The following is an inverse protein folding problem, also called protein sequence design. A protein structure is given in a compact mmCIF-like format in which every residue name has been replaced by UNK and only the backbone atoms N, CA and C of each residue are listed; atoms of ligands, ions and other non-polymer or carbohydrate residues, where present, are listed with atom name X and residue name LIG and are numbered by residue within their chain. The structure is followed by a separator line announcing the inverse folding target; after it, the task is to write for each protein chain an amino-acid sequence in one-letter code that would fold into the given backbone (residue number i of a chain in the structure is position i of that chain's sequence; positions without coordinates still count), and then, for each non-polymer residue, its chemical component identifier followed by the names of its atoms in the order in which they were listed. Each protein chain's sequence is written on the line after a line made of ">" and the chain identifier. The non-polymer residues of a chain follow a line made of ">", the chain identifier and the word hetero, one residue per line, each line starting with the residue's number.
data_IF_821784789672
#
_entry.id   IF_821784789672
#
_cell.length_a   1.000
_cell.length_b   1.000
_cell.length_c   1.000
_cell.angle_alpha   90.00
_cell.angle_beta   90.00
_cell.angle_gamma   90.00
#
_symmetry.space_group_name_H-M   'P 1'
#
loop_
_entity.id
_entity.type
_entity.pdbx_description
1 polymer ?
#
# COMPACT_ATOMS: atom_id res chain seq x y z
N UNK A 1 -20.36 -5.13 -17.87
CA UNK A 1 -20.34 -5.39 -16.25
C UNK A 1 -20.32 -3.74 -15.72
N UNK A 2 -21.19 -3.27 -15.42
CA UNK A 2 -21.70 -2.18 -15.16
C UNK A 2 -21.00 -1.57 -13.16
N UNK A 3 -20.36 -1.53 -12.73
CA UNK A 3 -20.47 -1.23 -11.19
C UNK A 3 -21.11 -0.02 -10.67
N UNK A 4 -22.03 -0.45 -9.95
CA UNK A 4 -22.45 0.85 -9.36
C UNK A 4 -21.89 1.65 -8.39
N UNK A 5 -21.97 2.85 -8.87
CA UNK A 5 -20.64 4.37 -8.35
C UNK A 5 -21.29 4.70 -7.25
N UNK A 6 -20.86 4.79 -5.81
CA UNK A 6 -21.36 5.91 -4.95
C UNK A 6 -20.31 6.89 -4.47
N UNK A 7 -21.11 8.07 -4.70
CA UNK A 7 -20.72 9.11 -4.95
C UNK A 7 -21.55 10.13 -3.62
N UNK A 8 -20.30 10.37 -2.71
CA UNK A 8 -20.86 11.31 -1.13
C UNK A 8 -20.85 13.06 -1.02
N UNK A 9 -21.39 13.85 -1.51
CA UNK A 9 -21.12 15.09 -1.25
C UNK A 9 -20.37 15.66 0.04
N UNK A 10 -19.54 16.54 -0.09
CA UNK A 10 -18.93 17.01 1.36
C UNK A 10 -19.79 18.41 1.42
N UNK A 11 -20.22 18.25 2.26
CA UNK A 11 -20.74 19.88 3.04
C UNK A 11 -19.62 20.15 4.52
N UNK A 12 -19.14 21.53 3.75
CA UNK A 12 -18.79 22.44 4.76
C UNK A 12 -20.43 23.21 5.14
N UNK A 13 -19.71 22.85 7.06
CA UNK A 13 -20.43 23.73 7.96
C UNK A 13 -21.67 22.94 8.47
N UNK A 14 -21.56 23.29 9.76
CA UNK A 14 -22.82 22.39 10.57
C UNK A 14 -23.71 23.01 11.00
N UNK A 15 -24.49 23.01 10.40
CA UNK A 15 -25.81 23.24 10.82
C UNK A 15 -27.24 22.97 10.31
N UNK A 16 -28.23 21.86 10.99
CA UNK A 16 -29.48 21.53 10.83
C UNK A 16 -29.50 20.51 9.62
N UNK A 17 -29.27 19.09 9.98
CA UNK A 17 -30.24 17.85 9.75
C UNK A 17 -31.41 18.46 8.97
N UNK A 18 -32.11 18.00 7.74
CA UNK A 18 -33.25 17.39 7.37
C UNK A 18 -32.78 17.21 5.85
N UNK A 19 -33.66 15.89 5.94
CA UNK A 19 -34.59 15.60 4.14
C UNK A 19 -33.19 15.01 3.20
N UNK A 20 -32.96 13.62 3.58
CA UNK A 20 -32.25 12.81 2.59
C UNK A 20 -33.24 12.86 1.33
N UNK A 21 -32.84 12.86 0.31
CA UNK A 21 -33.55 12.60 -1.33
C UNK A 21 -32.43 12.01 -1.45
N UNK A 22 -32.43 10.83 -1.80
CA UNK A 22 -31.57 9.68 -2.76
C UNK A 22 -31.97 9.77 -4.04
N UNK A 23 -31.30 10.23 -5.04
CA UNK A 23 -31.76 10.29 -6.82
C UNK A 23 -31.09 9.27 -7.31
N UNK A 24 -32.11 8.18 -7.08
CA UNK A 24 -31.85 6.90 -7.62
C UNK A 24 -31.98 7.09 -9.81
N UNK A 25 -30.57 6.77 -10.13
CA UNK A 25 -30.95 7.06 -11.48
C UNK A 25 -30.60 4.85 -11.77
N UNK A 26 -32.38 4.53 -12.58
CA UNK A 26 -32.12 3.37 -12.95
C UNK A 26 -31.84 3.66 -14.31
N UNK A 27 -31.21 2.61 -15.16
CA UNK A 27 -31.61 1.87 -16.57
C UNK A 27 -31.92 0.36 -16.56
N UNK A 28 -33.30 -0.11 -17.43
CA UNK A 28 -33.42 -0.85 -17.27
C UNK A 28 -32.38 -1.74 -19.12
N UNK A 29 -33.00 -3.15 -18.58
CA UNK A 29 -33.24 -3.89 -19.41
C UNK A 29 -31.82 -4.82 -20.28
N UNK A 30 -31.56 -6.09 -20.03
CA UNK A 30 -31.49 -6.64 -20.36
C UNK A 30 -30.83 -8.52 -19.95
N UNK A 31 -32.29 -9.44 -19.78
CA UNK A 31 -32.64 -10.98 -19.98
C UNK A 31 -31.71 -11.45 -20.86
N UNK A 32 -31.39 -12.83 -20.50
CA UNK A 32 -31.06 -13.47 -20.62
C UNK A 32 -30.39 -14.84 -19.67
N UNK A 33 -31.48 -15.89 -20.08
CA UNK A 33 -31.13 -17.40 -19.01
C UNK A 33 -30.14 -18.07 -19.38
N UNK A 34 -29.73 -17.89 -17.53
CA UNK A 34 -28.09 -19.40 -17.71
C UNK A 34 -29.23 -20.33 -16.50
N UNK A 35 -28.84 -21.45 -16.86
CA UNK A 35 -29.49 -23.01 -16.31
C UNK A 35 -28.90 -22.68 -14.57
N UNK A 36 -29.77 -22.90 -13.58
CA UNK A 36 -29.38 -22.19 -12.19
C UNK A 36 -28.82 -23.93 -11.24
N UNK A 37 -28.47 -25.21 -12.13
CA UNK A 37 -28.43 -26.12 -11.34
C UNK A 37 -27.08 -26.72 -11.80
N UNK A 38 -25.86 -26.41 -11.12
CA UNK A 38 -25.14 -27.58 -10.96
C UNK A 38 -24.12 -27.23 -10.43
N UNK A 39 -23.73 -25.91 -9.42
CA UNK A 39 -22.69 -25.73 -8.71
C UNK A 39 -22.83 -24.82 -7.07
N UNK A 40 -24.22 -25.99 -6.67
CA UNK A 40 -24.51 -25.03 -5.16
C UNK A 40 -24.27 -26.21 -4.06
N UNK A 41 -22.79 -26.41 -3.50
CA UNK A 41 -22.34 -26.82 -2.51
C UNK A 41 -20.85 -26.45 -2.71
N UNK A 42 -20.10 -25.52 -2.33
CA UNK A 42 -19.11 -25.34 -1.33
C UNK A 42 -18.71 -23.39 -1.69
N UNK A 43 -18.34 -22.77 -0.76
CA UNK A 43 -17.54 -21.58 -0.43
C UNK A 43 -19.00 -20.13 -1.04
N UNK A 44 -19.77 -20.70 0.17
CA UNK A 44 -20.70 -19.19 0.91
C UNK A 44 -19.93 -18.35 1.38
N UNK A 45 -18.83 -18.50 1.53
CA UNK A 45 -18.22 -17.63 2.52
C UNK A 45 -17.09 -16.55 2.34
N UNK A 46 -17.18 -15.67 1.57
CA UNK A 46 -16.36 -14.33 1.06
C UNK A 46 -15.86 -13.93 0.03
N UNK A 47 -17.61 -13.51 -1.03
CA UNK A 47 -17.13 -12.36 -2.06
C UNK A 47 -17.89 -11.31 -1.47
N UNK A 48 -16.45 -10.69 -0.31
CA UNK A 48 -16.36 -9.41 0.12
C UNK A 48 -17.35 -8.37 -1.19
N UNK A 49 -18.41 -7.98 -1.22
CA UNK A 49 -18.73 -6.58 -2.44
C UNK A 49 -18.30 -5.41 -1.95
N UNK A 50 -16.80 -5.26 -2.76
CA UNK A 50 -16.26 -3.72 -2.60
C UNK A 50 -16.96 -3.15 -3.75
N UNK A 51 -17.36 -2.08 -3.06
CA UNK A 51 -18.72 -1.19 -3.22
C UNK A 51 -17.26 -0.15 -3.81
N UNK A 52 -17.26 0.25 -4.72
CA UNK A 52 -16.36 1.11 -5.33
C UNK A 52 -16.50 2.43 -5.19
N UNK A 53 -15.33 3.88 -4.17
CA UNK A 53 -15.92 4.75 -3.25
C UNK A 53 -15.35 5.59 -4.64
N UNK A 54 -16.40 6.92 -4.72
CA UNK A 54 -16.06 7.72 -5.41
C UNK A 54 -15.78 9.14 -4.86
N UNK A 55 -14.59 9.81 -5.13
CA UNK A 55 -14.58 10.98 -4.54
C UNK A 55 -14.46 12.14 -5.38
N UNK A 56 -14.96 13.88 -4.97
CA UNK A 56 -14.59 14.85 -6.20
C UNK A 56 -12.99 14.78 -5.97
N UNK A 57 -12.35 15.81 -6.96
CA UNK A 57 -11.27 16.08 -6.98
C UNK A 57 -11.33 17.74 -6.47
N UNK A 58 -10.59 17.89 -5.76
CA UNK A 58 -10.24 19.62 -4.91
C UNK A 58 -10.13 20.15 -6.03
N UNK A 59 -10.62 21.32 -6.78
CA UNK A 59 -10.22 22.25 -7.60
C UNK A 59 -10.71 21.76 -9.26
N UNK A 60 -11.48 20.21 -9.06
CA UNK A 60 -11.58 20.04 -10.74
C UNK A 60 -13.06 19.41 -10.32
N UNK A 61 -14.24 19.86 -10.18
CA UNK A 61 -15.32 19.90 -9.52
C UNK A 61 -16.62 18.82 -10.86
N UNK A 62 -15.61 18.38 -11.70
CA UNK A 62 -16.47 17.70 -12.92
C UNK A 62 -15.78 16.73 -13.29
N UNK A 63 -14.57 16.27 -12.09
CA UNK A 63 -14.16 14.72 -11.97
C UNK A 63 -13.86 14.27 -10.75
N UNK A 64 -14.33 12.96 -10.78
CA UNK A 64 -14.39 12.02 -9.87
C UNK A 64 -13.14 11.52 -9.59
N UNK A 65 -12.57 11.31 -8.85
CA UNK A 65 -11.60 9.76 -8.90
C UNK A 65 -12.09 8.44 -7.43
N UNK A 66 -12.19 7.34 -8.35
CA UNK A 66 -12.32 5.97 -7.71
C UNK A 66 -11.11 5.55 -6.83
N UNK A 67 -11.55 4.53 -6.19
CA UNK A 67 -10.85 3.75 -4.87
C UNK A 67 -10.18 2.55 -5.43
N UNK A 68 -10.61 2.29 -6.53
CA UNK A 68 -9.70 1.98 -7.40
C UNK A 68 -8.86 2.49 -8.83
N UNK A 69 -8.64 3.91 -8.61
CA UNK A 69 -8.01 4.56 -9.29
C UNK A 69 -8.14 4.89 -11.02
N UNK A 70 -9.93 4.98 -11.41
CA UNK A 70 -9.90 5.62 -12.26
C UNK A 70 -10.35 7.30 -11.96
N UNK A 71 -10.44 8.05 -13.06
CA UNK A 71 -11.05 9.05 -13.49
C UNK A 71 -12.29 9.37 -13.83
N UNK A 72 -13.25 10.05 -13.52
CA UNK A 72 -14.87 10.16 -14.23
C UNK A 72 -14.94 11.44 -14.71
N UNK A 73 -15.51 11.83 -15.87
CA UNK A 73 -15.71 12.99 -15.89
C UNK A 73 -17.24 12.67 -15.64
N UNK A 74 -17.68 14.22 -14.94
CA UNK A 74 -19.39 13.36 -14.34
C UNK A 74 -20.48 14.38 -15.60
N UNK A 75 -19.66 15.54 -16.17
CA UNK A 75 -20.51 15.90 -17.29
C UNK A 75 -21.31 15.19 -18.19
N UNK A 76 -20.01 14.47 -18.70
CA UNK A 76 -19.63 13.67 -20.11
C UNK A 76 -20.43 12.32 -19.68
N UNK A 77 -19.87 11.88 -18.42
CA UNK A 77 -20.07 10.23 -17.83
C UNK A 77 -19.40 9.43 -18.56
N UNK A 78 -17.96 9.89 -18.71
CA UNK A 78 -16.63 9.36 -19.37
C UNK A 78 -15.60 8.90 -18.19
N UNK A 79 -15.44 7.70 -18.86
CA UNK A 79 -13.90 7.34 -17.71
C UNK A 79 -12.95 8.08 -18.78
N UNK A 80 -12.23 9.16 -18.25
CA UNK A 80 -11.09 10.21 -18.53
C UNK A 80 -9.27 9.20 -18.99
N UNK A 81 -9.53 9.26 -20.34
CA UNK A 81 -8.15 8.62 -20.54
C UNK A 81 -6.86 8.74 -19.73
N UNK A 82 -6.14 7.83 -19.20
CA UNK A 82 -4.87 8.00 -18.76
C UNK A 82 -3.43 7.92 -19.83
N UNK A 83 -2.72 8.09 -19.32
CA UNK A 83 -1.45 8.53 -20.26
C UNK A 83 -0.17 7.40 -19.28
N UNK A 84 0.81 7.15 -19.57
CA UNK A 84 2.04 6.87 -19.17
C UNK A 84 3.05 7.34 -19.60
N UNK A 85 3.54 8.08 -18.14
CA UNK A 85 5.03 8.98 -18.03
C UNK A 85 6.16 8.15 -18.27
N UNK A 86 6.92 8.74 -18.78
CA UNK A 86 8.57 8.27 -18.90
C UNK A 86 8.87 7.22 -17.68
N UNK A 87 8.13 7.74 -16.32
CA UNK A 87 9.19 7.02 -15.32
C UNK A 87 7.96 6.06 -15.12
N UNK A 88 6.86 5.23 -15.88
CA UNK A 88 6.01 4.58 -15.55
C UNK A 88 5.14 4.71 -15.23
N UNK A 89 4.39 5.85 -14.26
CA UNK A 89 3.38 5.99 -13.68
C UNK A 89 1.80 6.26 -14.73
N UNK A 90 0.84 6.56 -14.23
CA UNK A 90 -0.41 6.99 -14.85
C UNK A 90 -0.66 8.41 -14.48
N UNK A 91 -0.90 9.25 -15.55
CA UNK A 91 -1.02 10.70 -15.73
C UNK A 91 -2.42 10.71 -16.11
N UNK A 92 -2.93 11.92 -15.86
CA UNK A 92 -4.40 12.29 -16.53
C UNK A 92 -4.01 13.99 -16.67
N UNK A 93 -4.55 14.45 -17.48
CA UNK A 93 -5.17 15.59 -17.82
C UNK A 93 -6.30 16.16 -17.97
N UNK A 94 -6.65 17.01 -16.84
CA UNK A 94 -8.06 18.01 -16.13
C UNK A 94 -8.09 19.27 -16.29
N UNK A 95 -9.08 19.82 -16.90
CA UNK A 95 -9.74 21.11 -17.18
C UNK A 95 -10.37 21.68 -15.73
N UNK A 96 -10.25 22.78 -15.40
CA UNK A 96 -10.76 23.49 -14.79
C UNK A 96 -10.87 25.13 -15.59
N UNK A 97 -11.37 26.34 -14.72
CA UNK A 97 -11.60 27.53 -14.56
C UNK A 97 -10.28 28.12 -15.29
N UNK A 98 -9.10 27.46 -14.83
CA UNK A 98 -7.80 28.13 -15.07
C UNK A 98 -7.24 27.23 -15.85
N UNK A 99 -7.75 26.46 -16.71
CA UNK A 99 -6.91 25.81 -18.00
C UNK A 99 -6.89 24.15 -17.77
N UNK A 100 -5.91 23.53 -18.66
CA UNK A 100 -5.72 22.09 -18.34
C UNK A 100 -4.62 22.39 -17.25
N UNK A 101 -4.46 20.96 -16.45
CA UNK A 101 -3.39 20.48 -15.66
C UNK A 101 -3.00 19.22 -15.73
N UNK A 102 -2.04 18.90 -15.78
CA UNK A 102 -1.54 17.39 -15.70
C UNK A 102 -1.00 16.86 -14.22
N UNK A 103 -1.76 15.73 -13.60
CA UNK A 103 -1.71 14.86 -12.71
C UNK A 103 -1.39 13.77 -12.44
N UNK A 104 -0.72 12.94 -11.55
CA UNK A 104 -0.43 11.78 -11.37
C UNK A 104 -1.71 10.78 -10.80
N UNK A 105 -1.80 9.65 -11.04
CA UNK A 105 -3.52 9.03 -11.09
C UNK A 105 -3.01 8.96 -9.11
N UNK A 106 -1.94 8.36 -8.81
CA UNK A 106 -1.64 7.54 -7.32
C UNK A 106 -1.70 8.80 -6.44
N UNK A 107 -1.68 10.31 -6.83
CA UNK A 107 -1.66 11.45 -6.08
C UNK A 107 -2.94 12.02 -5.83
N UNK A 108 -3.97 12.11 -7.07
CA UNK A 108 -5.26 11.74 -6.71
C UNK A 108 -5.77 11.26 -5.84
N UNK A 109 -5.50 10.09 -6.20
CA UNK A 109 -6.28 8.69 -5.33
C UNK A 109 -5.91 9.07 -4.00
N UNK A 110 -4.65 9.36 -3.61
CA UNK A 110 -4.11 9.19 -1.75
C UNK A 110 -4.73 10.17 -1.14
N UNK A 111 -4.93 11.67 -1.94
CA UNK A 111 -5.60 12.85 -1.37
C UNK A 111 -6.74 12.81 -1.15
N UNK A 112 -7.65 12.07 -1.96
CA UNK A 112 -9.32 11.69 -1.70
C UNK A 112 -8.97 11.12 -0.43
N UNK A 113 -8.51 9.96 -0.80
CA UNK A 113 -8.79 8.62 0.50
C UNK A 113 -7.99 8.80 1.73
N UNK A 114 -6.68 8.84 1.46
CA UNK A 114 -5.59 9.01 2.11
C UNK A 114 -5.64 10.20 3.81
N UNK A 115 -6.19 11.15 2.70
CA UNK A 115 -6.41 12.13 3.86
C UNK A 115 -5.36 13.02 3.97
N UNK A 116 -5.05 14.19 4.93
CA UNK A 116 -3.94 14.72 5.03
C UNK A 116 -2.43 14.26 4.39
N UNK A 117 -1.61 14.53 3.71
CA UNK A 117 -0.22 13.76 3.38
C UNK A 117 0.44 14.67 4.76
N UNK A 118 1.51 14.23 5.71
CA UNK A 118 2.44 14.18 6.48
C UNK A 118 3.67 15.02 5.63
N UNK A 119 3.66 15.93 6.16
CA UNK A 119 5.49 17.08 5.88
C UNK A 119 6.55 16.03 5.62
N UNK A 120 7.20 16.23 4.24
CA UNK A 120 7.99 14.99 3.63
C UNK A 120 7.61 13.52 3.04
N UNK A 121 6.33 13.95 3.31
CA UNK A 121 6.44 12.34 3.21
C UNK A 121 5.89 11.51 1.13
N UNK A 122 5.60 11.10 0.59
CA UNK A 122 5.61 10.99 -0.76
C UNK A 122 4.47 9.79 -0.56
N UNK A 123 3.85 9.63 -1.62
CA UNK A 123 2.77 7.97 -2.37
C UNK A 123 3.61 6.89 -2.44
N UNK A 124 3.38 6.30 -2.26
CA UNK A 124 3.82 5.00 -2.62
C UNK A 124 3.42 3.87 -2.44
N UNK A 125 3.91 2.95 -4.03
CA UNK A 125 3.11 1.75 -4.21
C UNK A 125 3.64 0.78 -3.81
N UNK A 126 2.58 -0.08 -2.36
CA UNK A 126 2.74 -1.22 -1.75
C UNK A 126 3.63 -2.30 -2.43
N UNK A 127 2.98 -2.38 -3.56
CA UNK A 127 3.24 -3.79 -4.55
C UNK A 127 4.35 -3.27 -5.48
N UNK A 128 5.00 -2.07 -5.63
CA UNK A 128 5.68 -1.39 -6.41
C UNK A 128 5.36 -1.21 -7.95
N UNK A 129 4.38 -1.68 -8.47
CA UNK A 129 3.35 -1.53 -9.57
C UNK A 129 3.06 0.13 -9.27
N UNK A 130 3.68 1.34 -10.25
CA UNK A 130 3.18 1.82 -10.37
C UNK A 130 1.73 2.14 -11.50
N UNK A 131 1.52 1.36 -11.86
CA UNK A 131 0.01 1.07 -12.40
C UNK A 131 -0.95 0.94 -11.71
N UNK A 132 -0.71 0.46 -10.66
CA UNK A 132 -1.53 -0.17 -9.58
C UNK A 132 -2.19 1.15 -8.64
N UNK A 133 -3.09 1.90 -8.94
CA UNK A 133 -3.72 2.76 -8.82
C UNK A 133 -4.36 2.21 -7.09
N UNK A 134 -4.68 1.01 -6.77
CA UNK A 134 -5.83 0.92 -5.99
C UNK A 134 -5.80 1.64 -4.51
N UNK A 135 -6.71 2.23 -3.63
CA UNK A 135 -6.07 2.77 -2.44
C UNK A 135 -5.65 2.09 -1.57
N UNK A 136 -5.84 0.80 -1.89
CA UNK A 136 -5.66 -0.38 -0.81
C UNK A 136 -3.81 -0.57 -1.34
N UNK A 137 -3.45 0.26 -2.35
CA UNK A 137 -2.14 -0.28 -3.04
C UNK A 137 -0.98 0.92 -2.73
N UNK A 138 -1.98 1.61 -1.94
CA UNK A 138 -1.36 3.09 -1.86
C UNK A 138 -1.44 3.68 -0.09
N UNK A 139 0.49 4.09 -0.05
CA UNK A 139 0.51 4.37 1.30
C UNK A 139 1.33 6.28 1.38
N UNK A 140 0.90 6.68 2.90
CA UNK A 140 2.34 7.68 2.63
C UNK A 140 3.35 7.07 3.31
N UNK A 141 4.71 7.54 2.47
CA UNK A 141 5.61 6.53 2.97
C UNK A 141 6.86 8.16 3.36
N UNK A 142 7.53 7.94 4.25
CA UNK A 142 8.95 8.66 4.52
C UNK A 142 10.13 8.80 3.66
N UNK A 143 10.83 9.38 3.45
CA UNK A 143 12.03 9.36 2.56
C UNK A 143 13.06 8.52 3.14
N UNK A 144 13.07 8.74 4.61
CA UNK A 144 14.09 7.72 5.00
C UNK A 144 13.51 6.02 5.33
N UNK A 145 11.87 5.77 5.08
CA UNK A 145 11.90 4.23 5.35
C UNK A 145 11.50 4.02 3.31
N UNK A 146 11.21 4.98 2.75
CA UNK A 146 11.40 4.65 0.90
C UNK A 146 12.79 4.34 1.01
N UNK A 147 14.15 4.91 1.08
CA UNK A 147 15.68 4.78 1.45
C UNK A 147 15.54 3.43 2.14
N UNK A 148 14.73 2.57 2.89
CA UNK A 148 15.10 1.64 3.25
C UNK A 148 14.73 0.21 2.54
N UNK A 149 13.59 0.65 1.68
CA UNK A 149 12.91 0.04 0.71
C UNK A 149 13.34 -0.38 -0.65
N UNK A 150 15.09 -0.32 -0.85
CA UNK A 150 15.53 -0.24 -1.69
C UNK A 150 15.46 -1.89 -2.60
N UNK A 151 15.81 -1.70 -3.75
CA UNK A 151 16.07 -2.95 -4.48
C UNK A 151 17.30 -3.44 -4.38
N UNK A 152 18.31 -2.65 -4.20
CA UNK A 152 19.53 -3.67 -3.85
C UNK A 152 20.20 -2.50 -3.19
N UNK A 153 21.42 -2.81 -2.17
CA UNK A 153 22.77 -2.01 -1.74
C UNK A 153 23.73 -3.18 -2.42
N UNK A 154 25.10 -2.27 -2.51
CA UNK A 154 26.49 -2.89 -2.92
C UNK A 154 26.30 -4.20 -4.00
N UNK A 155 24.99 -3.71 -4.65
CA UNK A 155 25.30 -5.11 -5.81
C UNK A 155 24.37 -6.43 -4.73
N UNK A 156 24.12 -6.06 -4.19
CA UNK A 156 23.67 -7.71 -3.15
C UNK A 156 22.04 -7.13 -3.48
N UNK A 157 21.20 -8.11 -4.08
CA UNK A 157 19.55 -7.83 -4.12
C UNK A 157 18.96 -8.42 -2.92
N UNK A 158 18.06 -7.40 -2.37
CA UNK A 158 17.03 -7.21 -1.34
C UNK A 158 15.86 -8.22 -1.82
N UNK A 159 15.81 -9.29 -1.29
CA UNK A 159 14.96 -10.38 -0.52
C UNK A 159 13.77 -9.72 0.19
N UNK A 160 12.36 -10.01 -0.40
CA UNK A 160 11.32 -9.11 0.32
C UNK A 160 10.36 -10.45 0.39
N UNK A 161 9.63 -10.54 1.45
CA UNK A 161 9.02 -11.86 1.82
C UNK A 161 7.69 -11.32 2.16
N UNK A 162 6.48 -11.61 1.68
CA UNK A 162 4.93 -11.21 2.25
C UNK A 162 4.68 -12.07 3.67
N UNK A 163 5.41 -12.86 4.13
CA UNK A 163 4.54 -13.52 5.08
C UNK A 163 6.29 -14.21 5.81
N UNK A 164 6.25 -14.57 6.88
CA UNK A 164 7.50 -14.96 7.27
C UNK A 164 7.39 -16.55 7.40
N UNK A 165 8.25 -17.45 7.45
CA UNK A 165 8.05 -19.07 8.13
C UNK A 165 7.50 -19.07 9.52
N UNK A 166 6.64 -20.49 9.96
CA UNK A 166 5.99 -20.21 10.88
C UNK A 166 6.77 -20.50 12.30
N UNK A 167 8.32 -20.64 11.66
CA UNK A 167 9.25 -20.80 12.78
C UNK A 167 10.06 -19.73 13.13
N UNK A 168 9.34 -18.41 12.28
CA UNK A 168 10.14 -17.28 12.99
C UNK A 168 9.28 -16.36 14.59
N UNK A 169 10.40 -16.01 15.19
CA UNK A 169 10.24 -15.45 16.35
C UNK A 169 10.58 -14.12 16.34
N UNK A 170 9.90 -13.06 17.08
CA UNK A 170 10.19 -11.77 17.21
C UNK A 170 11.63 -11.57 17.80
N UNK A 171 12.78 -10.69 17.55
CA UNK A 171 14.22 -10.61 18.53
C UNK A 171 13.20 -9.44 19.10
N UNK A 172 13.38 -9.23 20.08
CA UNK A 172 13.15 -8.26 21.40
C UNK A 172 14.21 -8.12 21.47
N UNK A 173 15.11 -8.59 22.45
CA UNK A 173 16.76 -8.35 23.15
C UNK A 173 17.74 -8.79 22.45
N UNK A 174 19.09 -8.10 22.85
CA UNK A 174 20.38 -9.09 22.44
C UNK A 174 20.86 -8.74 23.13
N UNK A 175 21.85 -8.86 24.18
CA UNK A 175 22.23 -8.08 25.55
C UNK A 175 21.85 -6.80 26.05
N UNK A 176 22.41 -5.83 25.62
CA UNK A 176 21.65 -4.66 26.37
C UNK A 176 21.11 -3.78 25.94
N UNK A 177 20.53 -4.57 24.33
CA UNK A 177 20.41 -3.47 23.30
C UNK A 177 18.73 -4.03 23.23
N UNK A 178 17.60 -3.74 22.49
CA UNK A 178 16.06 -3.90 22.38
C UNK A 178 15.91 -3.32 20.88
N UNK A 179 15.11 -3.89 20.23
CA UNK A 179 14.56 -3.91 18.68
C UNK A 179 13.28 -3.91 18.55
N UNK A 180 12.55 -3.11 18.00
CA UNK A 180 11.29 -4.01 16.98
C UNK A 180 11.77 -3.82 15.68
N UNK A 181 10.64 -4.91 15.10
CA UNK A 181 10.27 -4.45 13.82
C UNK A 181 10.87 -6.41 13.25
N UNK A 182 11.87 -6.85 14.60
CA UNK A 182 12.81 -7.97 13.56
C UNK A 182 12.71 -9.10 14.05
N UNK A 183 13.07 -9.89 13.44
CA UNK A 183 12.45 -11.49 13.57
C UNK A 183 13.51 -12.72 13.11
N UNK A 184 13.74 -13.72 13.69
CA UNK A 184 15.10 -14.73 13.74
C UNK A 184 13.73 -16.15 13.35
N UNK A 185 14.71 -16.67 12.30
CA UNK A 185 13.82 -17.98 12.15
C UNK A 185 14.49 -18.95 13.18
N UNK A 186 14.20 -19.78 13.46
CA UNK A 186 14.77 -20.99 14.43
C UNK A 186 15.69 -21.39 14.38
N UNK A 187 14.89 -22.01 12.70
CA UNK A 187 16.00 -23.23 11.89
C UNK A 187 16.78 -22.67 10.90
N UNK A 188 17.26 -21.60 10.69
CA UNK A 188 17.73 -21.36 9.69
C UNK A 188 19.38 -20.26 10.32
N UNK A 189 18.55 -19.30 11.62
CA UNK A 189 19.00 -18.69 11.87
C UNK A 189 18.91 -17.11 10.89
N UNK A 190 18.13 -16.98 10.15
CA UNK A 190 17.52 -16.14 8.93
C UNK A 190 17.07 -14.86 9.90
N UNK A 191 17.67 -13.85 9.36
CA UNK A 191 17.22 -12.44 10.31
C UNK A 191 16.33 -11.61 9.25
N UNK A 192 14.78 -11.28 9.69
CA UNK A 192 14.07 -10.54 8.42
C UNK A 192 14.03 -9.14 9.93
N UNK A 193 13.82 -7.93 8.82
CA UNK A 193 13.26 -6.94 9.45
C UNK A 193 11.52 -6.42 8.77
N UNK A 194 10.54 -6.23 9.56
CA UNK A 194 9.51 -5.76 8.98
C UNK A 194 9.39 -4.31 8.83
N UNK A 195 8.86 -4.14 7.16
CA UNK A 195 9.31 -2.77 6.82
C UNK A 195 7.60 -2.52 6.07
N UNK A 196 7.17 -1.72 6.98
CA UNK A 196 5.93 -1.46 7.02
C UNK A 196 4.99 -2.58 6.35
N UNK A 197 4.77 -3.16 5.29
CA UNK A 197 3.73 -4.23 5.47
C UNK A 197 4.22 -5.52 4.69
N UNK A 198 6.19 -5.82 4.29
CA UNK A 198 7.03 -6.95 3.95
C UNK A 198 7.83 -7.01 4.98
N UNK A 199 8.46 -8.30 4.75
CA UNK A 199 9.41 -8.57 5.34
C UNK A 199 10.81 -8.53 4.63
N UNK A 200 11.92 -8.09 5.16
CA UNK A 200 13.11 -7.65 4.70
C UNK A 200 14.21 -9.08 5.10
N UNK A 201 14.98 -9.68 4.07
CA UNK A 201 15.88 -10.29 4.78
C UNK A 201 16.48 -10.03 5.25
N UNK A 202 17.29 -9.79 5.97
CA UNK A 202 18.97 -8.91 6.27
C UNK A 202 20.13 -10.14 6.01
N UNK A 203 20.83 -9.21 5.32
CA UNK A 203 22.22 -10.37 4.25
C UNK A 203 23.19 -10.45 5.66
N UNK A 204 23.50 -12.11 5.98
CA UNK A 204 24.63 -12.21 6.95
C UNK A 204 26.17 -11.33 6.98
N UNK A 205 26.82 -10.77 7.44
CA UNK A 205 27.92 -10.12 6.86
C UNK A 205 29.14 -10.81 8.05
N UNK A 206 30.27 -10.91 7.05
CA UNK A 206 31.53 -11.62 7.92
C UNK A 206 32.47 -10.41 7.79
N UNK A 207 33.24 -10.50 9.22
CA UNK A 207 34.28 -9.72 9.25
C UNK A 207 35.57 -10.53 8.58
N UNK A 208 36.43 -10.00 8.05
CA UNK A 208 37.38 -10.22 6.84
C UNK A 208 38.47 -10.33 7.84
N UNK A 209 38.83 -10.05 9.27
CA UNK A 209 39.83 -10.28 9.83
C UNK A 209 39.61 -11.73 11.09
N UNK A 210 38.92 -11.67 11.34
CA UNK A 210 38.36 -13.15 12.32
C UNK A 210 37.63 -13.92 11.93
N UNK A 211 36.77 -13.77 10.39
CA UNK A 211 35.58 -14.53 10.12
C UNK A 211 34.47 -14.52 10.96
N UNK A 212 34.21 -13.83 11.74
CA UNK A 212 33.07 -13.90 12.96
C UNK A 212 32.09 -13.31 11.64
N UNK A 213 30.85 -14.12 11.92
CA UNK A 213 29.47 -13.57 11.29
C UNK A 213 28.75 -12.66 12.51
N UNK A 214 27.83 -11.80 11.25
CA UNK A 214 26.95 -11.35 12.04
C UNK A 214 26.44 -10.58 11.38
N UNK A 215 24.73 -10.23 11.81
CA UNK A 215 24.06 -9.27 11.51
C UNK A 215 24.19 -7.71 12.06
N UNK A 216 24.18 -6.55 11.11
CA UNK A 216 24.02 -5.14 11.40
C UNK A 216 23.09 -4.51 11.00
N UNK A 217 22.12 -4.54 12.67
CA UNK A 217 20.87 -4.12 12.34
C UNK A 217 20.80 -2.70 13.19
N UNK A 218 19.85 -1.81 13.41
CA UNK A 218 19.15 -0.92 14.46
C UNK A 218 18.72 -1.00 15.44
N UNK A 219 19.18 -0.79 16.83
CA UNK A 219 18.05 -1.17 17.72
C UNK A 219 17.17 0.02 18.13
N UNK A 220 16.16 0.28 19.04
CA UNK A 220 14.94 1.16 19.32
C UNK A 220 15.53 2.46 18.83
N UNK A 221 16.80 2.50 19.56
CA UNK A 221 17.38 3.93 19.97
C UNK A 221 17.99 4.69 18.42
N UNK A 222 17.79 3.64 17.87
CA UNK A 222 18.25 4.00 15.87
C UNK A 222 20.26 3.57 16.12
N UNK A 223 20.32 2.97 17.13
CA UNK A 223 21.97 3.04 17.16
C UNK A 223 22.45 1.83 16.43
N UNK A 224 23.12 1.45 15.37
CA UNK A 224 23.82 0.06 14.88
C UNK A 224 24.23 -0.77 16.00
N UNK A 225 24.03 -2.14 16.15
CA UNK A 225 24.33 -3.59 16.48
C UNK A 225 24.98 -4.47 15.74
N UNK A 226 26.11 -5.25 16.64
CA UNK A 226 26.82 -6.42 15.41
C UNK A 226 25.63 -7.02 16.12
N UNK A 227 24.41 -8.16 15.76
CA UNK A 227 23.96 -9.42 16.51
C UNK A 227 25.17 -10.66 15.74
N UNK A 228 25.35 -11.45 16.35
CA UNK A 228 26.51 -12.16 16.15
C UNK A 228 25.46 -13.66 15.69
N UNK A 229 25.81 -14.13 14.72
CA UNK A 229 25.16 -15.90 14.61
C UNK A 229 25.68 -16.70 15.35
N UNK A 230 26.77 -17.06 15.86
CA UNK A 230 26.99 -17.70 16.83
C UNK A 230 26.40 -17.75 18.38
N UNK A 231 26.07 -16.30 18.50
CA UNK A 231 24.97 -15.97 19.65
C UNK A 231 23.85 -16.36 19.48
N UNK A 232 23.13 -16.04 18.49
CA UNK A 232 21.99 -16.73 17.90
C UNK A 232 21.72 -18.02 17.71
N UNK A 233 22.62 -18.72 17.54
CA UNK A 233 22.86 -20.81 17.81
C UNK A 233 22.45 -20.71 19.18
N UNK A 234 22.67 -20.13 20.03
CA UNK A 234 23.34 -20.44 21.87
C UNK A 234 21.80 -20.16 21.94
N UNK A 235 20.84 -19.35 21.39
CA UNK A 235 19.69 -18.90 22.21
C UNK A 235 19.80 -17.29 22.92
N UNK A 236 21.00 -16.94 22.51
CA UNK A 236 21.47 -15.82 23.31
C UNK A 236 21.05 -14.57 22.77
N UNK A 237 19.32 -14.29 23.21
CA UNK A 237 18.32 -13.77 22.55
C UNK A 237 17.21 -13.79 23.29
N UNK A 238 16.43 -12.05 23.52
CA UNK A 238 14.75 -12.36 24.67
C UNK A 238 15.80 -12.60 25.38
N UNK A 239 16.72 -12.63 26.16
CA UNK A 239 16.51 -12.74 27.38
C UNK A 239 16.77 -11.34 28.66
#
# INVERSE_FOLDING_TARGET
>A
MQTKLNVSPIYSDNSQLESLEDLEIYSEDYSESFDENDLVEANKDQVKNVVEQGRFIIGFPDYVVTSMGRIICVSQQIEVKLMVSNCGYFMVNLKNESGWSTFSVHSLVANAFLGLKPTKFQVDHIDRNKQNNCIENLRYISASDNQKNRTSYKGHLAEYFQELPTSCVQLKSYGKHVFENYFIDQNTNELYCLMLNQYLKITLSTNKHNGIQYYQIKNKLGKHVNVCLSKLQRGEYNQ
#
